data_IF_127285646706
#
_entry.id   IF_127285646706
#
_cell.length_a   1.000
_cell.length_b   1.000
_cell.length_c   1.000
_cell.angle_alpha   90.00
_cell.angle_beta   90.00
_cell.angle_gamma   90.00
#
_symmetry.space_group_name_H-M   'P 1'
#
loop_
_entity.id
_entity.type
_entity.pdbx_description
1 polymer ?
#
# COMPACT_ATOMS: atom_id res chain seq x y z
N UNK A 1 -17.32 50.48 -16.18
CA UNK A 1 -17.61 51.32 -15.49
C UNK A 1 -18.95 50.61 -15.03
N UNK A 2 -18.32 49.55 -13.67
CA UNK A 2 -19.70 48.83 -12.87
C UNK A 2 -18.81 48.56 -11.69
N UNK A 3 -19.62 49.06 -10.59
CA UNK A 3 -18.80 49.06 -9.01
C UNK A 3 -19.21 48.06 -8.55
N UNK A 4 -17.87 47.83 -7.17
CA UNK A 4 -17.71 46.91 -6.35
C UNK A 4 -18.95 47.25 -5.23
N UNK A 5 -19.75 46.33 -4.29
CA UNK A 5 -20.19 46.82 -3.08
C UNK A 5 -18.53 45.92 -1.86
N UNK A 6 -18.30 46.33 -1.15
CA UNK A 6 -17.76 46.29 0.25
C UNK A 6 -18.98 46.29 1.35
N UNK A 7 -18.37 44.64 1.75
CA UNK A 7 -19.27 44.29 2.54
C UNK A 7 -18.08 44.48 4.25
N UNK A 8 -18.26 45.59 4.91
CA UNK A 8 -17.83 45.83 6.57
C UNK A 8 -18.39 44.75 7.43
N UNK A 9 -17.36 43.93 8.25
CA UNK A 9 -18.33 43.31 9.25
C UNK A 9 -17.68 44.22 10.65
N UNK A 10 -18.58 44.79 11.02
CA UNK A 10 -18.36 44.76 12.86
C UNK A 10 -17.64 44.10 13.68
N UNK A 11 -17.24 45.01 14.48
CA UNK A 11 -16.69 44.44 16.13
C UNK A 11 -17.61 44.12 17.23
N UNK A 12 -17.72 42.79 17.83
CA UNK A 12 -17.98 42.42 18.82
C UNK A 12 -17.69 42.09 19.96
N UNK A 13 -17.20 43.07 20.41
CA UNK A 13 -17.23 43.23 22.13
C UNK A 13 -17.04 41.95 22.94
N UNK A 14 -15.99 42.05 24.29
CA UNK A 14 -16.14 41.87 25.19
C UNK A 14 -16.99 41.29 26.04
N UNK A 15 -16.75 40.57 26.65
CA UNK A 15 -17.09 40.61 28.79
C UNK A 15 -17.36 38.88 28.74
N UNK A 16 -16.09 38.32 30.39
CA UNK A 16 -16.86 37.06 30.60
C UNK A 16 -15.34 36.72 31.68
N UNK A 17 -16.06 36.98 32.65
CA UNK A 17 -14.62 37.22 33.85
C UNK A 17 -15.11 35.79 34.98
N UNK A 18 -14.39 35.09 35.19
CA UNK A 18 -15.06 34.19 36.64
C UNK A 18 -15.30 32.62 36.55
N UNK A 19 -14.64 31.97 36.89
CA UNK A 19 -14.84 30.92 37.76
C UNK A 19 -13.56 30.31 38.62
N UNK A 20 -13.00 31.03 39.58
CA UNK A 20 -12.25 30.07 40.52
C UNK A 20 -12.62 28.52 40.71
N UNK A 21 -11.82 27.29 41.01
CA UNK A 21 -11.98 26.48 41.51
C UNK A 21 -11.65 26.53 43.13
N UNK A 22 -12.92 25.76 44.03
CA UNK A 22 -12.13 25.50 45.41
C UNK A 22 -11.18 25.49 45.88
N UNK A 23 -10.31 26.26 46.74
CA UNK A 23 -9.49 25.58 47.89
C UNK A 23 -10.10 24.72 48.76
N UNK A 24 -8.82 23.22 48.47
CA UNK A 24 -9.26 22.56 50.09
C UNK A 24 -8.28 22.74 51.21
N UNK A 25 -8.00 23.27 52.11
CA UNK A 25 -7.56 23.17 53.09
C UNK A 25 -7.31 21.86 53.55
N UNK A 26 -5.88 21.29 53.93
CA UNK A 26 -5.83 20.16 54.46
C UNK A 26 -4.49 20.36 55.31
N UNK A 27 -4.78 20.41 57.00
CA UNK A 27 -3.78 19.94 57.78
C UNK A 27 -2.59 19.28 58.02
N UNK A 28 -1.44 19.64 58.18
CA UNK A 28 -0.46 18.30 58.19
C UNK A 28 -0.48 17.60 59.48
N UNK A 29 -0.63 16.38 59.49
CA UNK A 29 -0.34 15.14 60.60
C UNK A 29 0.95 15.03 60.61
N UNK A 30 1.53 15.01 61.10
CA UNK A 30 3.00 14.95 61.03
C UNK A 30 2.94 12.83 61.49
N UNK A 31 3.47 11.95 60.96
CA UNK A 31 3.87 10.75 61.91
C UNK A 31 4.88 9.89 60.74
N UNK A 32 5.99 10.07 60.56
CA UNK A 32 6.54 8.21 61.05
C UNK A 32 6.64 7.30 59.65
N UNK A 33 8.08 7.77 58.85
CA UNK A 33 8.81 6.63 58.78
C UNK A 33 8.95 5.39 57.35
N UNK A 34 9.51 6.14 56.54
CA UNK A 34 10.11 4.68 55.45
C UNK A 34 9.26 4.28 54.48
N UNK A 35 9.00 5.08 52.99
CA UNK A 35 9.04 4.47 51.70
C UNK A 35 9.20 5.61 50.72
N UNK A 36 10.59 6.07 50.51
CA UNK A 36 10.38 6.52 49.40
C UNK A 36 11.58 6.08 48.37
N UNK A 37 10.93 5.62 47.33
CA UNK A 37 11.63 5.48 45.91
C UNK A 37 10.38 4.79 44.89
N UNK A 38 9.30 4.75 44.98
CA UNK A 38 8.22 4.41 44.52
C UNK A 38 7.20 5.28 43.90
N UNK A 39 7.17 6.35 43.97
CA UNK A 39 6.11 7.40 43.55
C UNK A 39 6.57 8.09 42.06
N UNK A 40 7.62 8.26 42.01
CA UNK A 40 8.34 8.78 41.03
C UNK A 40 7.83 8.59 39.27
N UNK A 41 7.39 6.69 39.39
CA UNK A 41 8.00 6.17 38.18
C UNK A 41 6.13 5.98 37.79
N UNK A 42 5.57 5.99 38.63
CA UNK A 42 3.82 6.11 38.05
C UNK A 42 3.45 7.58 37.55
N UNK A 43 3.98 8.93 37.65
CA UNK A 43 3.65 9.89 37.30
C UNK A 43 4.17 10.01 35.45
N UNK A 44 5.70 9.40 35.38
CA UNK A 44 6.19 9.33 33.97
C UNK A 44 5.28 8.17 32.75
N UNK A 45 4.98 7.11 33.51
CA UNK A 45 4.36 6.36 32.62
C UNK A 45 2.99 7.01 31.92
N UNK A 46 2.00 7.63 32.88
CA UNK A 46 0.59 8.56 32.30
C UNK A 46 1.29 9.43 31.80
N UNK A 47 2.30 10.60 31.60
CA UNK A 47 2.79 11.67 30.63
C UNK A 47 3.29 10.59 29.34
N UNK A 48 3.72 9.55 29.37
CA UNK A 48 4.53 8.81 27.78
C UNK A 48 2.84 8.62 27.11
N UNK A 49 2.15 7.84 28.22
CA UNK A 49 1.26 7.48 27.67
C UNK A 49 -0.12 8.64 26.91
N UNK A 50 0.11 9.66 27.52
CA UNK A 50 -0.76 10.82 26.65
C UNK A 50 -0.10 11.08 25.49
N UNK A 51 1.58 11.36 25.66
CA UNK A 51 2.19 11.75 24.64
C UNK A 51 1.68 10.92 23.40
N UNK A 52 1.67 9.57 23.59
CA UNK A 52 1.39 8.46 22.26
C UNK A 52 0.11 8.82 22.34
N UNK A 53 -0.79 8.60 22.77
CA UNK A 53 -2.34 9.00 22.50
C UNK A 53 -2.60 9.97 21.42
N UNK A 54 -2.50 11.43 22.05
CA UNK A 54 -2.02 12.64 20.98
C UNK A 54 -1.49 12.57 19.62
N UNK A 55 -0.33 11.94 19.35
CA UNK A 55 0.76 11.45 18.32
C UNK A 55 -0.32 10.30 17.33
N UNK A 56 -0.64 9.21 17.91
CA UNK A 56 -2.18 8.83 17.40
C UNK A 56 -3.36 9.07 17.10
N UNK A 57 -3.60 10.23 17.81
CA UNK A 57 -4.84 11.28 17.11
C UNK A 57 -4.87 12.03 15.89
N UNK A 58 -3.24 12.58 16.03
CA UNK A 58 -2.44 13.12 14.84
C UNK A 58 -2.83 12.13 13.24
N UNK A 59 -2.18 11.32 13.66
CA UNK A 59 -1.91 10.21 12.56
C UNK A 59 -3.58 9.70 11.90
N UNK A 60 -3.91 9.53 12.99
CA UNK A 60 -5.62 8.70 12.07
C UNK A 60 -5.92 10.10 11.36
N UNK A 61 -5.83 11.47 11.84
CA UNK A 61 -6.76 12.56 10.96
C UNK A 61 -5.96 12.38 9.64
N UNK A 62 -4.54 12.39 9.54
CA UNK A 62 -4.01 12.66 8.63
C UNK A 62 -4.43 11.15 7.63
N UNK A 63 -4.31 10.43 8.23
CA UNK A 63 -4.77 8.96 7.43
C UNK A 63 -6.04 8.65 6.49
N UNK A 64 -6.78 9.40 7.92
CA UNK A 64 -8.30 9.21 7.21
C UNK A 64 -8.88 10.32 6.54
N UNK A 65 -8.52 11.43 6.47
CA UNK A 65 -8.76 12.60 5.51
C UNK A 65 -8.17 12.28 4.23
N UNK A 66 -9.48 12.33 3.34
CA UNK A 66 -8.84 11.71 1.90
C UNK A 66 -8.63 13.01 1.16
N UNK A 67 -8.78 14.32 1.42
CA UNK A 67 -7.69 15.52 0.43
C UNK A 67 -6.69 15.92 0.85
N UNK A 68 -5.89 15.22 2.04
CA UNK A 68 -4.65 15.04 3.01
C UNK A 68 -3.33 16.25 1.68
N UNK A 69 -3.10 17.02 2.24
CA UNK A 69 -2.05 17.52 1.50
C UNK A 69 -0.91 17.46 1.90
N UNK A 70 0.50 16.32 0.68
CA UNK A 70 1.27 15.81 1.36
C UNK A 70 2.40 17.21 1.93
N UNK A 71 2.99 17.95 1.81
CA UNK A 71 3.27 18.76 2.15
C UNK A 71 2.85 19.32 3.54
N UNK A 72 1.53 19.24 3.63
CA UNK A 72 1.55 19.74 5.21
C UNK A 72 1.63 18.14 5.96
N UNK A 73 1.66 16.73 5.50
CA UNK A 73 1.76 15.91 6.34
C UNK A 73 3.05 15.58 6.65
N UNK A 74 4.28 16.13 5.86
CA UNK A 74 5.24 16.12 6.48
C UNK A 74 5.63 16.92 7.63
N UNK A 75 5.26 17.93 7.63
CA UNK A 75 5.47 18.64 8.92
C UNK A 75 4.72 18.14 10.25
N UNK A 76 3.46 17.83 10.02
CA UNK A 76 2.93 17.01 11.17
C UNK A 76 3.58 16.11 11.42
N UNK A 77 3.90 15.23 10.51
CA UNK A 77 4.47 13.95 10.60
C UNK A 77 5.83 14.30 11.48
N UNK A 78 6.80 15.10 10.96
CA UNK A 78 7.80 15.58 11.83
C UNK A 78 7.55 16.48 13.42
N UNK A 79 6.30 16.85 13.27
CA UNK A 79 6.11 16.80 14.38
C UNK A 79 6.43 16.13 15.59
N UNK A 80 5.34 15.42 14.94
CA UNK A 80 5.07 13.61 15.86
C UNK A 80 6.56 13.09 15.99
N UNK A 81 7.37 13.37 15.05
CA UNK A 81 8.46 12.19 15.53
C UNK A 81 9.46 13.04 16.35
N UNK A 82 9.67 14.18 16.81
CA UNK A 82 10.01 15.55 17.95
C UNK A 82 9.81 15.04 18.84
N UNK A 83 8.38 14.60 19.23
CA UNK A 83 7.69 14.32 20.51
C UNK A 83 7.77 12.89 20.92
N UNK A 84 8.94 12.23 19.70
CA UNK A 84 8.77 11.22 20.19
C UNK A 84 10.15 9.96 20.44
N UNK A 85 10.89 9.39 21.21
CA UNK A 85 11.88 8.44 20.73
C UNK A 85 11.57 7.96 19.32
N UNK A 86 12.81 7.54 18.36
CA UNK A 86 12.66 7.18 17.02
C UNK A 86 11.93 5.66 17.36
N UNK A 87 12.40 5.02 18.31
CA UNK A 87 12.32 3.50 18.44
C UNK A 87 10.51 3.43 18.79
N UNK A 88 10.19 4.39 19.75
CA UNK A 88 8.25 4.69 20.09
C UNK A 88 7.76 5.19 18.77
N UNK A 89 8.26 5.99 18.18
CA UNK A 89 7.43 6.11 16.92
C UNK A 89 7.47 5.43 16.16
N UNK A 90 8.24 4.62 15.73
CA UNK A 90 8.15 3.10 14.79
C UNK A 90 7.50 2.51 15.75
N UNK A 91 7.15 1.97 16.67
CA UNK A 91 6.58 0.68 17.41
C UNK A 91 5.06 1.22 17.46
N UNK A 92 4.68 2.75 17.30
CA UNK A 92 3.35 3.62 17.48
C UNK A 92 2.74 2.96 15.92
N UNK A 93 3.71 3.20 15.13
CA UNK A 93 3.42 2.66 13.78
C UNK A 93 3.16 1.77 13.27
N UNK A 94 3.63 0.69 14.27
CA UNK A 94 3.40 -0.79 13.81
C UNK A 94 2.12 -1.21 14.52
N UNK A 95 1.84 -0.86 15.84
CA UNK A 95 0.70 -1.19 16.59
C UNK A 95 -1.02 -1.32 16.11
N UNK A 96 -1.10 -1.70 15.71
CA UNK A 96 -2.84 -1.91 15.17
C UNK A 96 -3.23 -0.78 15.95
N UNK A 97 -4.03 0.12 15.22
CA UNK A 97 -4.59 1.84 15.91
C UNK A 97 -5.60 2.15 15.45
N UNK A 98 -6.05 1.52 13.76
CA UNK A 98 -6.93 2.28 13.44
C UNK A 98 -7.90 0.76 13.00
N UNK A 99 -9.16 0.44 13.41
CA UNK A 99 -10.05 -0.56 12.76
C UNK A 99 -8.69 -1.68 13.01
N UNK A 100 -8.20 -2.42 13.51
CA UNK A 100 -7.60 -3.47 13.61
C UNK A 100 -6.32 -3.35 13.09
N UNK A 101 -5.78 -2.02 12.05
CA UNK A 101 -5.20 -2.10 11.35
C UNK A 101 -3.93 -1.28 11.98
N UNK A 102 -3.13 -0.91 10.94
CA UNK A 102 -1.85 -0.11 11.78
C UNK A 102 -2.11 1.10 10.07
N UNK A 103 -1.29 2.07 11.21
CA UNK A 103 -1.54 3.87 10.74
C UNK A 103 -1.07 3.58 9.11
N UNK A 104 -0.14 2.77 8.99
CA UNK A 104 1.02 2.38 8.00
C UNK A 104 -0.05 1.86 6.83
N UNK A 105 -0.78 0.58 7.32
CA UNK A 105 -1.73 0.19 6.31
C UNK A 105 -2.32 0.87 5.93
N UNK A 106 -3.35 1.83 6.64
CA UNK A 106 -4.46 2.77 6.15
C UNK A 106 -3.73 3.79 5.26
N UNK A 107 -2.82 4.51 5.61
CA UNK A 107 -1.96 5.26 4.72
C UNK A 107 -1.32 4.61 3.19
N UNK A 108 -1.17 3.31 3.09
CA UNK A 108 -1.32 2.59 1.80
C UNK A 108 -2.27 2.51 1.42
N UNK A 109 -3.38 2.36 2.08
CA UNK A 109 -5.16 1.84 1.79
C UNK A 109 -5.51 3.30 0.78
N UNK A 110 -4.95 4.69 1.42
CA UNK A 110 -6.09 5.37 1.27
C UNK A 110 -5.31 6.61 0.38
N UNK A 111 -4.00 6.43 -0.15
CA UNK A 111 -3.22 6.87 -1.27
C UNK A 111 -3.15 5.95 -2.45
N UNK A 112 -3.98 4.89 -2.31
CA UNK A 112 -4.41 4.11 -3.45
C UNK A 112 -5.79 4.58 -4.08
N UNK A 113 -6.93 5.53 -3.17
CA UNK A 113 -7.48 5.88 -4.17
C UNK A 113 -7.25 7.34 -5.03
N UNK A 114 -6.00 7.93 -5.18
CA UNK A 114 -5.59 9.17 -5.68
C UNK A 114 -4.54 8.85 -5.99
N UNK A 115 -3.66 7.54 -6.15
CA UNK A 115 -2.32 7.13 -6.22
C UNK A 115 -2.48 5.57 -6.69
N UNK A 116 -3.22 5.34 -8.16
CA UNK A 116 -3.21 4.13 -9.22
C UNK A 116 -2.35 3.80 -8.60
N UNK A 117 -1.85 2.40 -8.01
CA UNK A 117 -0.80 1.75 -7.86
C UNK A 117 0.65 1.50 -8.73
N UNK A 118 0.29 2.43 -9.61
CA UNK A 118 1.45 2.46 -10.86
C UNK A 118 2.81 2.83 -10.52
N UNK A 119 3.22 2.97 -9.04
CA UNK A 119 4.04 3.66 -8.30
C UNK A 119 5.79 3.14 -8.00
N UNK A 120 5.08 1.41 -8.18
CA UNK A 120 6.93 0.81 -7.53
C UNK A 120 7.62 1.64 -8.82
N UNK A 121 8.82 2.37 -8.00
CA UNK A 121 9.60 3.54 -8.48
C UNK A 121 11.08 2.39 -9.28
N UNK A 122 10.44 0.84 -9.42
CA UNK A 122 11.57 0.54 -10.49
C UNK A 122 10.83 0.77 -11.98
N UNK A 123 10.30 1.69 -11.86
CA UNK A 123 9.60 1.59 -13.84
C UNK A 123 9.78 2.64 -14.46
N UNK A 124 10.54 3.93 -13.59
CA UNK A 124 10.62 5.17 -14.77
C UNK A 124 12.02 5.36 -15.24
N UNK A 125 12.60 3.63 -15.77
CA UNK A 125 14.53 3.44 -16.38
C UNK A 125 14.13 4.53 -17.61
N UNK A 126 12.85 4.55 -18.26
CA UNK A 126 13.24 4.65 -19.58
C UNK A 126 11.79 5.66 -19.92
N UNK A 127 11.28 6.87 -19.04
CA UNK A 127 9.81 6.90 -19.56
C UNK A 127 8.88 6.21 -19.90
N UNK A 128 9.27 5.10 -19.50
CA UNK A 128 7.92 4.05 -19.25
C UNK A 128 6.99 4.63 -18.85
N UNK A 129 5.53 4.52 -19.89
CA UNK A 129 4.56 5.04 -18.94
C UNK A 129 4.36 3.93 -17.57
N UNK A 130 3.25 3.99 -16.90
CA UNK A 130 3.13 3.40 -15.80
C UNK A 130 1.70 1.30 -16.39
N UNK A 131 2.70 0.59 -15.77
CA UNK A 131 1.31 -0.92 -16.30
C UNK A 131 0.44 -0.46 -15.48
N UNK A 132 -0.62 -0.93 -16.39
CA UNK A 132 -2.11 -1.21 -15.78
C UNK A 132 -2.65 -2.44 -15.38
N UNK A 133 -3.19 -2.04 -14.75
CA UNK A 133 -3.66 -3.18 -13.70
C UNK A 133 -5.39 -2.98 -13.66
N UNK A 134 -6.59 -3.96 -14.40
CA UNK A 134 -7.39 -3.46 -14.19
C UNK A 134 -8.28 -4.76 -13.41
N UNK A 135 -8.98 -4.95 -12.72
CA UNK A 135 -9.81 -6.02 -11.93
C UNK A 135 -11.50 -6.19 -11.98
N UNK A 136 -11.46 -6.56 -12.74
CA UNK A 136 -13.33 -6.90 -13.14
C UNK A 136 -13.77 -7.77 -12.40
N UNK A 137 -14.69 -7.56 -12.17
CA UNK A 137 -15.39 -8.51 -10.64
C UNK A 137 -16.66 -8.96 -11.68
N UNK A 138 -17.24 -10.66 -11.99
CA UNK A 138 -17.33 -11.60 -12.97
C UNK A 138 -18.61 -12.13 -11.84
N UNK A 139 -19.80 -11.50 -11.96
CA UNK A 139 -20.83 -12.64 -11.64
C UNK A 139 -21.67 -13.61 -11.76
N UNK A 140 -21.32 -14.91 -12.00
CA UNK A 140 -21.60 -15.75 -12.38
C UNK A 140 -21.90 -16.99 -10.73
N UNK A 141 -23.44 -16.47 -10.80
CA UNK A 141 -24.27 -17.10 -10.08
C UNK A 141 -23.68 -16.67 -8.60
N UNK A 142 -23.96 -17.91 -7.83
CA UNK A 142 -23.40 -17.41 -6.04
C UNK A 142 -21.87 -17.72 -5.65
N UNK A 143 -21.46 -17.47 -6.68
CA UNK A 143 -19.87 -17.80 -6.80
C UNK A 143 -18.91 -16.34 -7.03
N UNK A 144 -18.37 -15.84 -5.81
CA UNK A 144 -17.37 -14.48 -6.41
C UNK A 144 -16.07 -14.90 -6.91
N UNK A 145 -16.19 -14.51 -8.51
CA UNK A 145 -15.48 -14.57 -9.62
C UNK A 145 -14.67 -13.75 -9.84
N UNK A 146 -13.04 -13.21 -10.06
CA UNK A 146 -12.80 -11.59 -10.74
C UNK A 146 -11.82 -12.57 -11.31
N UNK A 147 -11.46 -11.15 -12.67
CA UNK A 147 -10.44 -11.25 -13.75
C UNK A 147 -9.95 -10.06 -13.37
N UNK A 148 -8.46 -10.26 -13.17
CA UNK A 148 -7.17 -9.52 -13.49
C UNK A 148 -6.69 -9.35 -14.59
N UNK A 149 -7.20 -7.91 -15.16
CA UNK A 149 -5.95 -7.96 -16.30
C UNK A 149 -5.01 -6.88 -16.16
N UNK A 150 -3.98 -7.72 -16.60
CA UNK A 150 -2.21 -6.82 -16.44
C UNK A 150 -1.58 -6.26 -17.66
N UNK A 151 -1.41 -4.74 -18.17
CA UNK A 151 -0.65 -4.55 -19.22
C UNK A 151 0.65 -4.20 -18.80
N UNK A 152 1.63 -4.96 -18.79
CA UNK A 152 2.89 -4.86 -18.18
C UNK A 152 3.73 -4.37 -19.79
N UNK A 153 4.40 -3.00 -19.74
CA UNK A 153 4.94 -2.04 -20.50
C UNK A 153 6.53 -3.07 -20.97
N UNK A 154 6.50 -3.32 -21.76
CA UNK A 154 8.44 -3.32 -22.14
C UNK A 154 8.68 -4.73 -21.22
N UNK A 155 7.88 -5.41 -20.99
CA UNK A 155 7.90 -6.61 -20.04
C UNK A 155 8.83 -7.68 -19.97
N UNK A 156 9.24 -7.67 -21.01
CA UNK A 156 10.83 -8.80 -21.42
C UNK A 156 11.60 -7.81 -21.08
N UNK A 157 12.29 -6.58 -21.64
CA UNK A 157 13.26 -5.78 -21.01
C UNK A 157 12.97 -5.41 -19.86
N UNK A 158 12.14 -5.28 -18.87
CA UNK A 158 12.38 -5.13 -17.48
C UNK A 158 12.50 -6.19 -16.81
N UNK A 159 11.93 -7.74 -17.36
CA UNK A 159 12.30 -8.62 -16.30
C UNK A 159 13.50 -9.44 -16.81
N UNK A 160 14.23 -8.97 -17.87
CA UNK A 160 15.59 -9.09 -18.18
C UNK A 160 16.69 -8.04 -17.37
N UNK A 161 16.45 -7.29 -16.78
CA UNK A 161 17.41 -5.60 -16.67
C UNK A 161 17.12 -6.02 -14.86
N UNK A 162 15.61 -6.32 -14.24
CA UNK A 162 15.40 -6.69 -12.76
C UNK A 162 15.44 -8.14 -12.33
N UNK A 163 15.48 -8.99 -13.39
CA UNK A 163 15.46 -10.53 -12.93
C UNK A 163 14.00 -11.20 -12.22
N UNK A 164 13.24 -10.07 -11.86
CA UNK A 164 12.02 -10.09 -11.19
C UNK A 164 11.57 -8.80 -11.20
N UNK A 165 10.03 -9.38 -11.33
CA UNK A 165 8.86 -8.19 -11.33
C UNK A 165 7.52 -8.52 -10.52
N UNK A 166 7.13 -7.62 -9.53
CA UNK A 166 6.30 -7.58 -8.88
C UNK A 166 5.26 -6.96 -8.81
N UNK A 167 3.73 -7.54 -8.80
CA UNK A 167 2.76 -6.76 -9.12
C UNK A 167 1.78 -6.92 -7.59
N UNK A 168 1.05 -6.13 -7.16
CA UNK A 168 0.10 -6.76 -5.99
C UNK A 168 -1.11 -5.76 -6.60
N UNK A 169 -1.94 -6.40 -5.89
CA UNK A 169 -3.49 -5.82 -6.35
C UNK A 169 -4.68 -6.33 -5.82
N UNK A 170 -5.59 -5.73 -5.62
CA UNK A 170 -6.77 -5.72 -4.18
C UNK A 170 -7.73 -6.79 -5.29
N UNK A 171 -8.83 -7.08 -4.68
CA UNK A 171 -9.50 -8.12 -5.70
C UNK A 171 -10.76 -8.86 -4.48
N UNK A 172 -11.93 -8.79 -4.54
CA UNK A 172 -12.33 -9.02 -3.38
C UNK A 172 -12.37 -9.05 -1.97
N UNK A 173 -12.01 -8.28 -1.53
CA UNK A 173 -11.68 -7.25 -0.11
C UNK A 173 -10.32 -8.05 0.21
N UNK A 174 -9.58 -8.68 -0.84
CA UNK A 174 -7.90 -9.15 0.23
C UNK A 174 -6.89 -8.61 -1.22
N UNK A 175 -5.73 -8.14 -1.06
CA UNK A 175 -4.30 -8.38 -1.24
C UNK A 175 -3.72 -9.85 -1.80
N UNK A 176 -3.49 -9.43 -3.28
CA UNK A 176 -3.19 -10.57 -4.37
C UNK A 176 -2.11 -10.32 -4.61
N UNK A 177 -1.12 -10.88 -4.81
CA UNK A 177 0.49 -10.70 -5.99
C UNK A 177 0.25 -11.64 -7.13
N UNK A 178 1.13 -11.19 -7.93
CA UNK A 178 1.70 -11.76 -8.94
C UNK A 178 3.13 -11.61 -9.41
N UNK A 179 4.19 -12.44 -9.06
CA UNK A 179 5.38 -11.91 -9.09
C UNK A 179 6.24 -12.92 -10.44
N UNK A 180 7.24 -12.12 -11.63
CA UNK A 180 7.48 -12.86 -12.57
C UNK A 180 8.79 -13.00 -12.04
N UNK A 181 9.71 -13.70 -11.76
CA UNK A 181 11.02 -14.33 -11.69
C UNK A 181 11.65 -14.46 -12.96
N UNK A 182 12.69 -13.99 -13.09
CA UNK A 182 13.71 -14.83 -14.16
C UNK A 182 15.09 -15.79 -13.99
N UNK A 183 14.90 -17.02 -14.52
CA UNK A 183 16.57 -17.76 -14.17
C UNK A 183 17.39 -17.62 -15.07
N UNK A 184 18.31 -17.24 -14.66
CA UNK A 184 19.57 -16.94 -15.19
C UNK A 184 20.44 -18.37 -16.38
N UNK A 185 19.86 -18.98 -15.95
CA UNK A 185 20.34 -20.78 -16.20
C UNK A 185 20.35 -21.23 -17.53
N UNK A 186 18.82 -20.82 -17.88
CA UNK A 186 18.05 -21.06 -19.11
C UNK A 186 17.11 -20.14 -19.82
N UNK A 187 17.22 -19.26 -19.41
CA UNK A 187 16.66 -17.71 -19.86
C UNK A 187 15.13 -18.42 -19.83
N UNK A 188 14.57 -19.27 -18.42
CA UNK A 188 13.38 -19.69 -18.43
C UNK A 188 12.57 -18.06 -16.93
N UNK A 189 11.54 -18.01 -17.15
CA UNK A 189 11.14 -17.03 -16.12
C UNK A 189 9.56 -18.04 -15.59
N UNK A 190 9.69 -17.78 -14.33
CA UNK A 190 8.56 -18.43 -13.16
C UNK A 190 7.21 -17.34 -13.32
N UNK A 191 6.04 -17.92 -12.96
CA UNK A 191 5.00 -17.43 -12.66
C UNK A 191 5.03 -17.79 -10.97
N UNK A 192 4.79 -16.69 -9.73
CA UNK A 192 4.24 -17.10 -9.35
C UNK A 192 2.72 -15.93 -8.54
N UNK A 193 1.52 -16.71 -8.45
CA UNK A 193 0.54 -15.82 -7.49
C UNK A 193 0.14 -16.13 -6.53
N UNK A 194 -0.33 -15.82 -5.24
CA UNK A 194 -0.88 -15.72 -4.70
C UNK A 194 -1.60 -14.46 -3.29
N UNK A 195 -1.93 -14.90 -2.28
CA UNK A 195 -2.54 -13.76 -1.53
C UNK A 195 -1.49 -13.59 -0.50
N UNK A 196 -1.49 -11.91 -0.22
CA UNK A 196 -0.23 -11.08 0.64
C UNK A 196 -0.44 -11.83 1.95
N UNK A 197 0.48 -11.87 3.00
CA UNK A 197 0.51 -12.14 3.82
C UNK A 197 0.06 -11.00 4.71
N UNK A 198 -1.13 -10.44 4.97
CA UNK A 198 -1.66 -10.30 6.46
C UNK A 198 -3.59 -10.40 6.38
N UNK A 199 -3.65 -11.72 4.81
CA UNK A 199 -5.33 -11.93 4.68
C UNK A 199 -5.64 -12.97 5.22
N UNK A 200 -6.45 -12.90 6.17
CA UNK A 200 -6.85 -14.42 7.06
C UNK A 200 -7.10 -15.67 5.94
N UNK A 201 -6.50 -16.89 6.15
CA UNK A 201 -7.08 -17.64 5.53
C UNK A 201 -8.35 -18.51 5.07
N UNK A 202 -8.65 -18.04 3.78
CA UNK A 202 -9.57 -18.23 3.15
C UNK A 202 -9.94 -19.21 1.91
N UNK A 203 -10.57 -20.19 2.11
CA UNK A 203 -9.95 -20.84 0.88
C UNK A 203 -10.63 -20.57 -0.62
N UNK A 204 -9.48 -19.94 -1.36
CA UNK A 204 -9.61 -19.31 -2.52
C UNK A 204 -9.65 -20.29 -3.67
N UNK A 205 -10.76 -21.00 -3.93
CA UNK A 205 -10.86 -21.59 -5.54
C UNK A 205 -10.49 -20.78 -7.00
N UNK A 206 -9.61 -19.99 -6.55
CA UNK A 206 -8.74 -19.50 -7.54
C UNK A 206 -8.18 -20.28 -9.25
N UNK A 207 -8.80 -19.91 -10.14
CA UNK A 207 -7.94 -20.05 -11.64
C UNK A 207 -7.77 -19.49 -12.22
N UNK A 208 -6.16 -19.21 -12.24
CA UNK A 208 -5.48 -17.96 -12.90
C UNK A 208 -5.36 -18.36 -14.58
N UNK A 209 -5.91 -17.39 -15.46
CA UNK A 209 -5.25 -17.45 -16.76
C UNK A 209 -5.03 -16.43 -17.32
N UNK A 210 -3.70 -16.62 -18.20
CA UNK A 210 -2.70 -15.90 -18.31
C UNK A 210 -3.18 -15.75 -20.05
N UNK A 211 -3.25 -14.51 -20.55
CA UNK A 211 -3.89 -14.31 -21.74
C UNK A 211 -2.72 -13.37 -22.37
N UNK A 212 -1.52 -14.13 -23.70
CA UNK A 212 -0.76 -13.09 -23.93
C UNK A 212 -1.34 -12.64 -25.40
N UNK A 213 -1.44 -11.18 -25.27
CA UNK A 213 -1.83 -10.48 -26.56
C UNK A 213 -0.54 -10.22 -27.33
N UNK A 214 -0.45 -10.19 -28.48
CA UNK A 214 0.80 -9.78 -29.35
C UNK A 214 0.60 -7.90 -29.33
N UNK A 215 0.97 -7.34 -29.43
CA UNK A 215 1.89 -6.24 -30.16
C UNK A 215 0.91 -5.82 -31.16
N UNK A 216 0.25 -4.67 -31.27
CA UNK A 216 -0.28 -4.42 -32.21
C UNK A 216 0.47 -4.48 -33.27
N UNK A 217 0.09 -5.21 -34.63
CA UNK A 217 0.69 -5.56 -36.01
C UNK A 217 1.99 -4.13 -36.28
N UNK A 218 3.30 -4.92 -36.87
CA UNK A 218 4.40 -4.53 -37.09
C UNK A 218 3.65 -3.10 -37.82
N UNK A 219 4.17 -2.01 -38.14
CA UNK A 219 4.53 -0.92 -39.36
C UNK A 219 4.97 -1.63 -40.27
N UNK A 220 3.77 -1.66 -41.22
CA UNK A 220 3.78 -2.06 -42.63
C UNK A 220 5.74 -1.98 -43.12
N UNK A 221 6.23 -3.08 -42.82
CA UNK A 221 7.80 -3.66 -43.42
C UNK A 221 7.45 -3.45 -44.66
N UNK A 222 8.70 -2.45 -45.38
CA UNK A 222 8.61 -2.70 -46.66
C UNK A 222 8.67 -4.00 -47.24
N UNK A 223 8.15 -4.56 -48.59
CA UNK A 223 7.63 -5.71 -48.98
C UNK A 223 9.63 -6.29 -49.33
N UNK A 224 10.22 -7.28 -48.76
CA UNK A 224 11.45 -7.49 -48.67
C UNK A 224 12.44 -8.19 -47.07
N UNK A 225 11.37 -7.85 -46.25
CA UNK A 225 12.09 -7.99 -44.68
C UNK A 225 10.89 -9.53 -44.08
N UNK A 226 12.19 -10.66 -44.92
CA UNK A 226 11.70 -12.15 -44.03
C UNK A 226 11.64 -12.02 -42.46
N UNK A 227 10.93 -11.71 -42.06
CA UNK A 227 11.30 -12.11 -40.37
C UNK A 227 9.89 -13.45 -39.96
N UNK A 228 10.22 -14.82 -39.44
CA UNK A 228 9.57 -15.78 -39.32
C UNK A 228 8.66 -15.59 -38.59
N UNK A 229 7.07 -15.76 -39.21
CA UNK A 229 5.60 -15.67 -38.98
C UNK A 229 5.16 -15.78 -37.71
N UNK A 230 4.08 -15.29 -37.02
CA UNK A 230 3.81 -15.04 -35.64
C UNK A 230 3.57 -16.54 -34.86
N UNK A 231 4.39 -16.16 -33.94
CA UNK A 231 4.82 -17.53 -33.19
C UNK A 231 3.62 -17.55 -32.18
N UNK A 232 2.31 -18.08 -32.20
CA UNK A 232 1.89 -18.34 -30.90
C UNK A 232 2.18 -19.54 -30.03
N UNK A 233 2.75 -19.79 -28.67
CA UNK A 233 3.10 -21.00 -28.09
C UNK A 233 2.06 -22.45 -28.58
N UNK A 234 2.10 -22.93 -29.34
CA UNK A 234 1.65 -24.08 -29.83
C UNK A 234 1.21 -25.12 -28.60
N UNK A 235 2.24 -24.93 -27.47
CA UNK A 235 2.10 -26.01 -26.22
C UNK A 235 1.76 -25.19 -25.00
N UNK A 236 0.92 -25.68 -24.03
CA UNK A 236 0.41 -24.81 -22.98
C UNK A 236 1.75 -25.14 -21.91
N UNK A 237 2.56 -24.48 -21.69
CA UNK A 237 3.37 -24.12 -20.43
C UNK A 237 3.03 -25.58 -19.51
N UNK A 238 3.94 -26.17 -19.27
CA UNK A 238 3.64 -27.41 -18.08
C UNK A 238 3.48 -26.59 -16.88
N UNK A 239 1.96 -26.42 -16.42
CA UNK A 239 1.42 -26.44 -14.97
C UNK A 239 1.54 -27.59 -13.70
N UNK A 240 2.78 -26.82 -13.07
CA UNK A 240 3.05 -27.50 -12.01
C UNK A 240 2.14 -27.24 -10.24
N UNK A 241 1.62 -27.79 -10.11
CA UNK A 241 0.81 -27.26 -8.63
C UNK A 241 1.31 -27.68 -7.70
N UNK A 242 2.39 -27.03 -6.81
CA UNK A 242 2.99 -27.50 -5.54
C UNK A 242 1.43 -26.58 -4.12
N UNK A 243 1.58 -27.05 -3.63
CA UNK A 243 1.17 -27.26 -1.93
C UNK A 243 2.47 -27.14 -1.76
N UNK A 244 2.58 -25.70 -1.19
CA UNK A 244 3.66 -25.31 -0.25
C UNK A 244 3.70 -25.65 1.00
N UNK A 245 5.32 -25.60 1.47
CA UNK A 245 5.24 -25.96 2.56
C UNK A 245 4.60 -25.44 4.11
N UNK A 246 4.22 -24.31 3.68
CA UNK A 246 3.96 -23.16 4.66
C UNK A 246 1.60 -23.11 4.45
N UNK A 247 1.51 -24.03 3.73
CA UNK A 247 -0.04 -24.29 3.50
C UNK A 247 -0.54 -22.72 2.92
N UNK A 248 0.15 -22.10 1.94
CA UNK A 248 -0.21 -21.83 1.08
C UNK A 248 -0.43 -21.82 -0.60
N UNK A 249 -1.12 -22.21 -0.95
CA UNK A 249 -1.44 -22.11 -2.26
C UNK A 249 -0.73 -21.73 -3.36
N UNK A 250 0.44 -22.16 -3.67
CA UNK A 250 1.28 -21.38 -4.92
C UNK A 250 1.13 -22.06 -5.75
N UNK A 251 0.95 -21.78 -7.46
CA UNK A 251 1.39 -22.24 -8.54
C UNK A 251 2.21 -21.70 -9.22
N UNK A 252 2.84 -22.28 -10.13
CA UNK A 252 3.98 -22.35 -10.10
C UNK A 252 3.71 -22.45 -12.23
N UNK A 253 4.33 -21.27 -13.06
CA UNK A 253 4.03 -21.87 -14.63
C UNK A 253 5.20 -21.54 -15.06
N UNK A 254 6.18 -22.55 -16.02
CA UNK A 254 7.32 -22.33 -16.61
C UNK A 254 7.31 -22.27 -18.57
N UNK A 255 7.78 -21.31 -18.75
CA UNK A 255 7.98 -20.94 -20.00
C UNK A 255 9.04 -20.59 -20.21
N UNK A 256 9.92 -21.04 -21.33
CA UNK A 256 10.66 -20.49 -22.90
C UNK A 256 10.62 -19.14 -22.92
N UNK A 257 11.65 -18.79 -22.71
CA UNK A 257 11.80 -16.90 -23.39
C UNK A 257 11.77 -17.38 -25.01
N UNK A 258 11.99 -18.72 -25.54
CA UNK A 258 11.29 -18.75 -27.10
C UNK A 258 10.19 -18.23 -27.70
N UNK A 259 10.49 -16.94 -28.69
CA UNK A 259 9.42 -16.42 -29.76
C UNK A 259 8.34 -16.34 -29.02
N UNK A 260 8.40 -15.40 -28.09
CA UNK A 260 7.40 -14.07 -27.71
C UNK A 260 7.85 -13.17 -28.36
N UNK A 261 7.78 -12.79 -29.66
CA UNK A 261 7.50 -11.20 -30.52
C UNK A 261 6.73 -10.39 -29.66
N UNK A 262 7.05 -9.91 -28.70
CA UNK A 262 5.91 -8.45 -27.97
C UNK A 262 7.04 -7.30 -28.79
N UNK A 263 6.57 -6.73 -29.37
CA UNK A 263 6.91 -5.77 -30.39
C UNK A 263 6.81 -4.55 -28.79
N UNK A 264 8.48 -3.79 -28.86
CA UNK A 264 8.37 -2.51 -28.16
C UNK A 264 7.88 -1.31 -28.76
#
# INVERSE_FOLDING_TARGET
MTTNPSEDFDDQKSVGAGDAPPSYDTTPLSESSSATLQSSFFSLLFVARQKCTAVLSRIRDIVLTPDFNPSSAASIINVCAADLTTQEFSKLLQTPNIEDHTALYWAIVNNHDHASFTHLKLANIDGCPPDEIEVHEVKMGNSHQFVVSFRIRKFQRRLRITHKLNYEFVADGRIWFLRFDMYTVEWKWRVLYGISSPSLPACTKASFKIEGKPGRKPLKLSPGDNFPETIVPQEPGYLEKYSGVAGEPTIYMWWPLGDWVMYE
#
